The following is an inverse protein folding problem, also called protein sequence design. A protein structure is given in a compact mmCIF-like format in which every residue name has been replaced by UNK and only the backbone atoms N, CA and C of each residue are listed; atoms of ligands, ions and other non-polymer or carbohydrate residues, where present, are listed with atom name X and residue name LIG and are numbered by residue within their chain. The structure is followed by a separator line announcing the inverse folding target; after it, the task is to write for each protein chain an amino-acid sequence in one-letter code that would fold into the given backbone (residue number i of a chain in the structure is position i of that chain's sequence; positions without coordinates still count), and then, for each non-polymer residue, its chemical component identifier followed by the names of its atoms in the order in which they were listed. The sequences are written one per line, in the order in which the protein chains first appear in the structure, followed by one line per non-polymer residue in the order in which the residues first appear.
data_IF_569162654064
#
_entry.id   IF_569162654064
#
_cell.length_a   1.000
_cell.length_b   1.000
_cell.length_c   1.000
_cell.angle_alpha   90.00
_cell.angle_beta   90.00
_cell.angle_gamma   90.00
#
_symmetry.space_group_name_H-M   'P 1'
#
loop_
_entity.id
_entity.type
_entity.pdbx_description
1 polymer ?
#
# COMPACT_ATOMS: atom_id res chain seq x y z
N UNK A 1 2.10 0.90 2.75
CA UNK A 1 2.68 2.10 3.86
C UNK A 1 3.87 1.84 4.27
N UNK A 2 4.96 2.66 4.34
CA UNK A 2 6.04 2.56 4.36
C UNK A 2 6.69 3.05 5.04
N UNK A 3 7.62 2.61 6.00
CA UNK A 3 8.20 3.89 7.45
C UNK A 3 9.69 3.06 8.30
N UNK A 4 10.39 4.00 8.39
CA UNK A 4 12.08 3.89 8.80
C UNK A 4 11.82 2.78 10.48
N UNK A 5 11.75 2.50 10.63
CA UNK A 5 12.15 1.95 12.29
C UNK A 5 12.66 3.03 12.88
N UNK A 6 12.39 3.37 14.59
CA UNK A 6 13.11 4.45 15.20
C UNK A 6 14.32 3.63 15.39
N UNK A 7 15.86 4.04 15.50
CA UNK A 7 17.03 3.65 15.53
C UNK A 7 18.11 2.80 14.92
N UNK A 8 17.04 3.02 13.54
CA UNK A 8 17.95 2.84 11.86
C UNK A 8 19.87 2.78 11.86
N UNK A 9 20.40 1.90 11.78
CA UNK A 9 21.33 1.91 11.57
C UNK A 9 22.04 2.97 10.95
N UNK A 10 21.15 3.21 9.49
CA UNK A 10 21.59 4.57 8.93
C UNK A 10 20.13 5.06 8.13
N UNK A 11 20.05 6.24 8.61
CA UNK A 11 18.80 7.33 8.39
C UNK A 11 18.72 7.27 6.97
N UNK A 12 19.97 7.86 6.45
CA UNK A 12 20.09 8.53 5.16
C UNK A 12 19.93 7.53 4.04
N UNK A 13 20.44 6.37 4.24
CA UNK A 13 20.29 5.63 3.39
C UNK A 13 18.97 4.65 3.28
N UNK A 14 18.38 4.95 4.41
CA UNK A 14 16.76 4.51 4.48
C UNK A 14 15.91 5.59 4.16
N UNK A 15 15.91 6.79 3.56
CA UNK A 15 15.64 8.19 3.00
C UNK A 15 16.02 7.70 1.61
N UNK A 16 17.28 7.55 1.33
CA UNK A 16 16.97 7.69 -0.38
C UNK A 16 16.67 6.09 -0.76
N UNK A 17 16.57 4.93 -0.07
CA UNK A 17 15.68 3.86 -0.92
C UNK A 17 14.44 4.27 -0.78
N UNK A 18 13.61 4.74 0.29
CA UNK A 18 12.39 5.27 -0.09
C UNK A 18 12.15 6.42 -1.33
N UNK A 19 12.81 7.11 -1.69
CA UNK A 19 12.93 8.23 -2.27
C UNK A 19 13.10 7.37 -3.88
N UNK A 20 13.80 6.24 -3.44
CA UNK A 20 14.35 5.70 -4.83
C UNK A 20 12.92 4.99 -5.30
N UNK A 21 12.49 4.23 -4.50
CA UNK A 21 11.70 3.29 -4.42
C UNK A 21 9.93 4.23 -4.78
N UNK A 22 9.62 5.11 -4.94
CA UNK A 22 8.71 6.16 -4.91
C UNK A 22 8.77 6.65 -6.11
N UNK A 23 9.97 6.29 -6.93
CA UNK A 23 10.33 6.75 -8.35
C UNK A 23 9.23 6.00 -9.26
N UNK A 24 8.89 6.81 -10.30
CA UNK A 24 8.35 6.19 -11.61
C UNK A 24 8.79 4.76 -12.09
N UNK A 25 9.96 4.98 -12.24
CA UNK A 25 10.37 3.49 -12.83
C UNK A 25 10.24 2.59 -12.10
N UNK A 26 10.91 2.63 -10.80
CA UNK A 26 10.73 1.42 -9.66
C UNK A 26 9.10 0.74 -9.49
N UNK A 27 8.43 2.02 -9.53
CA UNK A 27 7.09 2.19 -9.15
C UNK A 27 6.07 0.91 -10.31
N UNK A 28 6.91 1.82 -11.82
CA UNK A 28 6.42 0.79 -13.14
C UNK A 28 6.73 -0.89 -12.90
N UNK A 29 7.77 -0.90 -12.17
CA UNK A 29 8.43 -2.35 -12.45
C UNK A 29 7.80 -3.31 -11.23
N UNK A 30 7.34 -2.57 -10.53
CA UNK A 30 6.59 -2.80 -9.53
C UNK A 30 5.00 -3.43 -9.64
N UNK A 31 4.53 -2.76 -10.67
CA UNK A 31 3.17 -3.22 -11.33
C UNK A 31 3.16 -3.94 -12.21
N UNK A 32 4.43 -4.08 -12.83
CA UNK A 32 4.82 -5.41 -14.32
C UNK A 32 5.10 -6.63 -13.84
N UNK A 33 5.52 -6.89 -12.69
CA UNK A 33 6.37 -8.37 -11.68
C UNK A 33 5.08 -8.38 -10.61
N UNK A 34 4.43 -7.93 -10.36
CA UNK A 34 3.30 -7.79 -8.81
C UNK A 34 2.22 -7.82 -9.05
N UNK A 35 1.79 -7.61 -10.44
CA UNK A 35 0.41 -6.87 -10.39
C UNK A 35 -0.26 -6.03 -9.89
N UNK A 36 0.67 -5.49 -8.75
CA UNK A 36 0.08 -4.18 -7.55
C UNK A 36 0.11 -3.07 -8.69
N UNK A 37 -1.33 -2.04 -7.96
CA UNK A 37 -0.96 -1.12 -8.50
C UNK A 37 -0.25 0.13 -7.91
N UNK A 38 0.62 0.91 -9.15
CA UNK A 38 1.76 1.88 -8.48
C UNK A 38 0.79 3.20 -7.78
N UNK A 39 1.52 3.42 -6.47
CA UNK A 39 1.06 4.83 -6.26
C UNK A 39 1.70 5.77 -6.15
N UNK A 40 2.56 5.90 -7.33
CA UNK A 40 3.38 7.12 -8.06
C UNK A 40 1.91 7.51 -9.33
N UNK A 41 1.95 8.32 -9.08
CA UNK A 41 0.55 8.91 -10.47
C UNK A 41 0.94 9.35 -12.02
N UNK A 42 2.01 9.25 -12.14
CA UNK A 42 3.37 9.33 -13.04
C UNK A 42 3.83 8.23 -13.52
N UNK A 43 3.91 6.51 -12.99
CA UNK A 43 3.76 5.46 -13.52
C UNK A 43 3.18 5.01 -14.51
N UNK A 44 3.75 5.14 -15.75
CA UNK A 44 2.86 3.93 -16.76
C UNK A 44 3.57 2.67 -17.02
N UNK A 45 2.97 1.65 -16.16
CA UNK A 45 3.50 0.39 -16.12
C UNK A 45 3.02 -0.40 -17.61
N UNK A 46 3.50 -1.13 -18.59
CA UNK A 46 3.25 -1.98 -19.75
C UNK A 46 2.88 -2.96 -19.30
N UNK A 47 1.45 -3.21 -18.96
CA UNK A 47 1.16 -4.33 -18.47
C UNK A 47 -0.36 -4.58 -19.29
N UNK A 48 -0.94 -5.87 -19.55
CA UNK A 48 -1.49 -6.87 -20.52
C UNK A 48 -2.75 -6.27 -20.05
N UNK A 49 -4.22 -6.60 -20.80
CA UNK A 49 -5.29 -5.83 -20.54
C UNK A 49 -5.84 -6.41 -19.73
N UNK A 50 -5.61 -7.75 -18.93
CA UNK A 50 -6.33 -8.53 -17.84
C UNK A 50 -5.66 -7.90 -16.55
N UNK A 51 -4.91 -7.66 -16.32
CA UNK A 51 -3.50 -6.72 -15.66
C UNK A 51 -4.30 -5.29 -15.02
N UNK A 52 -4.25 -4.37 -16.45
CA UNK A 52 -4.38 -3.17 -16.40
C UNK A 52 -6.58 -3.14 -16.35
N UNK A 53 -7.40 -3.90 -15.94
CA UNK A 53 -8.68 -3.73 -15.65
C UNK A 53 -8.58 -4.24 -14.37
N UNK A 54 -7.45 -4.54 -13.28
CA UNK A 54 -7.49 -4.61 -11.91
C UNK A 54 -7.11 -3.49 -11.32
N UNK A 55 -6.19 -2.70 -12.37
CA UNK A 55 -5.27 -1.37 -11.19
C UNK A 55 -6.27 -0.89 -10.50
N UNK A 56 -6.14 -0.32 -8.90
CA UNK A 56 -7.40 0.28 -8.66
C UNK A 56 -7.09 1.93 -8.57
N UNK A 57 -5.95 2.27 -9.42
CA UNK A 57 -5.57 3.94 -9.44
C UNK A 57 -6.39 5.06 -10.60
N UNK A 58 -7.32 3.96 -11.13
CA UNK A 58 -8.23 4.85 -12.37
C UNK A 58 -9.22 5.23 -11.70
N UNK A 59 -9.74 6.80 -12.26
CA UNK A 59 -11.12 7.39 -11.67
C UNK A 59 -12.01 6.51 -10.92
N UNK A 60 -12.62 5.58 -11.97
CA UNK A 60 -13.56 5.10 -12.42
C UNK A 60 -12.99 3.76 -11.09
N UNK A 61 -12.23 3.34 -10.90
CA UNK A 61 -12.37 2.16 -9.71
C UNK A 61 -11.25 2.81 -8.25
N UNK A 62 -11.17 4.04 -8.61
CA UNK A 62 -11.23 4.98 -7.35
C UNK A 62 -12.63 5.19 -6.71
N UNK A 63 -13.44 5.40 -7.51
CA UNK A 63 -15.05 5.86 -7.06
C UNK A 63 -15.90 4.32 -6.40
N UNK A 64 -15.15 3.32 -6.94
CA UNK A 64 -15.81 2.44 -6.21
C UNK A 64 -15.03 1.79 -5.10
N UNK A 65 -14.45 2.50 -4.53
CA UNK A 65 -13.26 2.33 -3.51
C UNK A 65 -13.89 2.66 -2.40
N UNK A 66 -13.72 2.05 -1.16
CA UNK A 66 -13.52 2.47 0.29
C UNK A 66 -12.34 3.00 0.49
N UNK A 67 -12.09 3.98 1.21
CA UNK A 67 -10.67 4.75 1.62
C UNK A 67 -10.60 4.03 2.93
N UNK A 68 -9.70 3.61 3.28
CA UNK A 68 -9.53 3.00 4.75
C UNK A 68 -9.56 4.62 5.70
N UNK A 69 -10.70 4.37 7.08
CA UNK A 69 -10.08 5.32 7.95
C UNK A 69 -9.08 4.76 8.93
N UNK A 70 -7.61 5.45 8.45
CA UNK A 70 -6.95 5.00 9.44
C UNK A 70 -7.01 5.65 10.83
N UNK A 71 -7.25 6.91 10.93
CA UNK A 71 -7.56 7.42 12.28
C UNK A 71 -8.67 6.64 12.96
N UNK A 72 -9.82 6.32 12.48
CA UNK A 72 -10.38 5.38 12.89
C UNK A 72 -9.77 3.69 13.75
N UNK A 73 -9.02 3.30 12.87
CA UNK A 73 -8.41 2.09 12.96
C UNK A 73 -7.38 2.62 14.06
N UNK A 74 -6.37 3.47 14.08
CA UNK A 74 -5.72 3.68 15.16
C UNK A 74 -6.18 3.99 16.23
N UNK A 75 -7.46 4.45 16.78
CA UNK A 75 -8.26 4.60 17.91
C UNK A 75 -8.74 3.34 17.96
N UNK A 76 -9.05 2.35 17.46
CA UNK A 76 -10.21 0.94 18.21
C UNK A 76 -9.07 -0.11 17.77
N UNK A 77 -8.51 -0.31 17.26
CA UNK A 77 -7.66 -1.42 16.88
C UNK A 77 -7.46 -2.12 17.71
N UNK A 78 -6.92 -1.71 19.01
CA UNK A 78 -6.63 -3.09 20.19
C UNK A 78 -8.18 -3.68 20.53
N UNK A 79 -9.49 -2.54 21.15
CA UNK A 79 -10.44 -3.54 21.62
C UNK A 79 -11.06 -3.73 20.20
N UNK A 80 -11.08 -3.70 18.46
CA UNK A 80 -11.34 -4.39 17.66
C UNK A 80 -10.38 -5.61 17.09
N UNK A 81 -9.26 -5.83 17.60
CA UNK A 81 -8.19 -6.95 17.74
C UNK A 81 -8.59 -8.24 18.85
N UNK A 82 -9.05 -7.35 19.93
CA UNK A 82 -9.16 -8.12 21.28
C UNK A 82 -10.88 -8.83 21.40
N UNK A 83 -11.66 -8.10 20.29
CA UNK A 83 -12.89 -9.17 20.22
C UNK A 83 -12.57 -9.89 18.89
N UNK A 84 -11.63 -9.38 17.89
CA UNK A 84 -11.79 -10.71 16.82
C UNK A 84 -10.95 -11.89 17.56
N UNK A 85 -10.23 -11.61 17.99
CA UNK A 85 -9.28 -12.97 18.67
C UNK A 85 -10.41 -13.66 19.59
N UNK A 86 -10.95 -12.84 20.75
CA UNK A 86 -11.84 -13.88 21.29
C UNK A 86 -13.13 -14.25 20.44
N UNK A 87 -13.68 -14.24 19.39
CA UNK A 87 -14.22 -14.42 18.44
C UNK A 87 -13.77 -15.96 17.69
N UNK A 88 -12.95 -15.79 17.44
CA UNK A 88 -11.43 -16.81 16.83
C UNK A 88 -11.62 -18.08 17.08
N UNK A 89 -11.33 -17.59 18.52
CA UNK A 89 -11.19 -18.46 19.34
C UNK A 89 -12.56 -19.42 20.34
N UNK A 90 -13.98 -19.13 19.52
CA UNK A 90 -14.96 -19.50 19.71
C UNK A 90 -15.71 -18.97 21.12
N UNK A 91 -15.46 -17.74 22.13
CA UNK A 91 -15.83 -16.96 22.46
C UNK A 91 -17.20 -15.79 22.33
#
# INVERSE_FOLDING_TARGET
QMTIPVGVKDTDAAYALLNAYLGKQSQEVLTQTTSYTPINNEAQPKVDASVAAFLTNTPDRQSQGYKQNIKFWVENFQAAQEKWSAMMAGN
#
